data_IF_402167885860
#
_entry.id   IF_402167885860
#
_cell.length_a   1.000
_cell.length_b   1.000
_cell.length_c   1.000
_cell.angle_alpha   90.00
_cell.angle_beta   90.00
_cell.angle_gamma   90.00
#
_symmetry.space_group_name_H-M   'P 1'
#
loop_
_entity.id
_entity.type
_entity.pdbx_description
1 polymer ?
#
# COMPACT_ATOMS: atom_id res chain seq x y z
N UNK A 1 0.52 -11.02 9.09
CA UNK A 1 -0.29 -9.83 7.75
C UNK A 1 -0.94 -8.70 8.49
N UNK A 2 -0.12 -7.72 7.21
CA UNK A 2 -0.37 -6.48 7.76
C UNK A 2 -1.32 -5.95 6.61
N UNK A 3 -2.74 -5.74 6.67
CA UNK A 3 -3.46 -4.78 5.91
C UNK A 3 -2.70 -3.49 5.82
N UNK A 4 -3.01 -3.03 4.65
CA UNK A 4 -2.49 -1.28 3.90
C UNK A 4 -3.86 -0.83 3.16
N UNK A 5 -4.52 -0.21 4.05
CA UNK A 5 -5.68 0.41 3.17
C UNK A 5 -5.64 1.64 2.44
N UNK A 6 -5.86 1.72 0.76
CA UNK A 6 -5.23 3.14 0.41
C UNK A 6 -3.74 2.55 -0.30
N UNK A 7 -3.21 1.44 -0.17
CA UNK A 7 -1.60 1.04 0.19
C UNK A 7 -1.14 1.78 -1.78
N UNK A 8 -2.47 1.63 -3.03
CA UNK A 8 -1.73 1.90 -3.84
C UNK A 8 -2.03 3.88 -4.44
N UNK A 9 -1.89 4.78 -3.56
CA UNK A 9 -2.06 6.42 -2.90
C UNK A 9 -0.71 6.38 -2.77
N UNK A 10 -0.41 7.87 -2.68
CA UNK A 10 0.59 8.48 -2.65
C UNK A 10 1.54 7.56 -1.32
N UNK A 11 0.95 8.28 -0.04
CA UNK A 11 1.29 7.61 1.16
C UNK A 11 1.42 6.42 1.57
N UNK A 12 0.51 5.38 0.46
CA UNK A 12 -0.23 4.12 0.85
C UNK A 12 1.36 3.51 0.64
N UNK A 13 1.88 4.17 -0.82
CA UNK A 13 2.39 3.05 -1.65
C UNK A 13 3.84 3.75 -1.09
N UNK A 14 4.50 4.16 0.14
CA UNK A 14 5.77 4.86 0.13
C UNK A 14 5.61 4.00 1.69
N UNK A 15 4.43 3.45 2.80
CA UNK A 15 4.90 2.75 3.56
C UNK A 15 4.89 1.19 3.01
N UNK A 16 4.35 1.02 1.82
CA UNK A 16 4.37 -0.50 1.31
C UNK A 16 5.87 -0.93 1.37
N UNK A 17 6.39 0.17 0.06
CA UNK A 17 7.83 -0.09 -0.11
C UNK A 17 9.06 -0.21 0.82
N UNK A 18 8.81 0.54 2.36
CA UNK A 18 9.35 0.75 2.97
C UNK A 18 9.42 -0.31 4.07
N UNK A 19 8.14 -1.18 4.27
CA UNK A 19 7.98 -2.40 5.09
C UNK A 19 8.38 -3.65 3.94
N UNK A 20 8.84 -3.65 2.62
CA UNK A 20 9.15 -4.51 1.43
C UNK A 20 10.82 -4.72 1.76
N UNK A 21 11.42 -3.19 2.00
CA UNK A 21 12.81 -2.86 2.52
C UNK A 21 13.29 -3.67 3.20
N UNK A 22 12.54 -3.63 4.26
CA UNK A 22 12.58 -4.21 5.81
C UNK A 22 12.38 -5.90 5.42
N UNK A 23 12.06 -6.22 4.99
CA UNK A 23 11.74 -7.81 4.15
C UNK A 23 10.59 -8.06 4.82
N UNK A 24 9.83 -7.26 4.78
CA UNK A 24 8.09 -7.91 5.03
C UNK A 24 7.52 -8.86 3.99
N UNK A 25 6.90 -10.11 3.26
CA UNK A 25 6.69 -10.50 2.42
C UNK A 25 5.16 -10.71 2.75
N UNK A 26 4.18 -10.54 3.86
CA UNK A 26 2.77 -10.89 4.65
C UNK A 26 2.48 -9.57 4.60
N UNK A 27 1.91 -8.77 3.69
CA UNK A 27 1.68 -7.36 3.06
C UNK A 27 0.45 -7.76 2.36
N UNK A 28 -1.23 -6.80 2.78
CA UNK A 28 -1.97 -7.36 1.88
C UNK A 28 -2.34 -5.92 1.52
N UNK A 29 -2.71 -5.69 0.29
CA UNK A 29 -3.27 -4.29 -0.04
C UNK A 29 -4.79 -3.91 -0.31
N UNK A 30 -5.33 -3.36 0.39
CA UNK A 30 -6.85 -3.19 -0.32
C UNK A 30 -6.44 -1.65 -0.53
N UNK A 31 -7.18 -1.66 -1.30
CA UNK A 31 -7.16 0.05 -2.22
C UNK A 31 -8.74 0.15 -3.38
N UNK A 32 -9.24 1.31 -3.74
CA UNK A 32 -10.19 1.53 -4.52
C UNK A 32 -9.22 2.36 -5.78
N UNK A 33 -8.85 1.71 -6.46
CA UNK A 33 -8.32 1.94 -7.82
C UNK A 33 -9.12 3.05 -8.72
N UNK A 34 -9.36 4.24 -8.34
CA UNK A 34 -10.29 5.14 -8.82
C UNK A 34 -9.35 5.76 -9.92
N UNK A 35 -9.73 5.50 -11.18
CA UNK A 35 -9.60 6.63 -12.45
C UNK A 35 -9.62 8.16 -11.82
N UNK A 36 -8.32 8.71 -11.74
CA UNK A 36 -8.34 9.91 -11.09
C UNK A 36 -9.46 11.11 -11.46
N UNK A 37 -10.70 11.24 -11.14
CA UNK A 37 -10.83 13.30 -10.63
C UNK A 37 -10.67 13.02 -9.10
N UNK A 38 -10.08 13.81 -8.23
CA UNK A 38 -10.26 14.01 -7.25
C UNK A 38 -10.73 15.26 -6.87
#
# INVERSE_FOLDING_TARGET
MLLVTGGAGFIGSNVVANLNDRGRTDIAISDRLESGSK
#
